data_IF_217091331365
#
_entry.id   IF_217091331365
#
_cell.length_a   1.000
_cell.length_b   1.000
_cell.length_c   1.000
_cell.angle_alpha   90.00
_cell.angle_beta   90.00
_cell.angle_gamma   90.00
#
_symmetry.space_group_name_H-M   'P 1'
#
loop_
_entity.id
_entity.type
_entity.pdbx_description
1 polymer ?
#
# COMPACT_ATOMS: atom_id res chain seq x y z
N UNK A 1 -15.02 -16.51 2.43
CA UNK A 1 -13.67 -16.50 3.01
C UNK A 1 -13.09 -18.12 3.50
N UNK A 2 -12.72 -18.81 3.55
CA UNK A 2 -12.01 -19.74 3.94
C UNK A 2 -10.86 -19.85 4.02
N UNK A 3 -9.98 -19.58 4.80
CA UNK A 3 -8.52 -20.03 4.69
C UNK A 3 -8.48 -21.20 5.92
N UNK A 4 -7.69 -22.22 4.95
CA UNK A 4 -7.56 -22.90 5.81
C UNK A 4 -6.17 -23.53 6.84
N UNK A 5 -6.46 -24.09 8.20
CA UNK A 5 -6.38 -23.68 9.16
C UNK A 5 -5.06 -23.17 10.12
N UNK A 6 -3.91 -23.04 9.33
CA UNK A 6 -2.70 -23.05 9.72
C UNK A 6 -1.92 -21.82 8.95
N UNK A 7 -2.03 -20.83 8.06
CA UNK A 7 -1.57 -20.06 7.59
C UNK A 7 -1.70 -18.39 8.41
N UNK A 8 -1.05 -17.59 9.03
CA UNK A 8 -0.96 -16.26 9.88
C UNK A 8 -1.94 -15.75 8.58
N UNK A 9 -2.69 -14.63 9.29
CA UNK A 9 -3.96 -13.86 8.38
C UNK A 9 -3.06 -12.66 7.54
N UNK A 10 -1.92 -13.32 6.72
CA UNK A 10 -1.25 -12.22 5.65
C UNK A 10 -1.63 -13.02 4.61
N UNK A 11 -2.21 -13.66 3.99
CA UNK A 11 -3.04 -14.40 3.31
C UNK A 11 -4.90 -13.47 2.66
N UNK A 12 -5.08 -13.02 3.87
CA UNK A 12 -6.46 -12.23 4.37
C UNK A 12 -6.16 -10.97 4.49
N UNK A 13 -5.43 -10.40 5.04
CA UNK A 13 -4.77 -9.58 5.08
C UNK A 13 -3.87 -8.61 3.98
N UNK A 14 -3.42 -9.26 2.92
CA UNK A 14 -3.27 -8.96 1.77
C UNK A 14 -3.99 -8.61 0.68
N UNK A 15 -4.98 -9.65 0.04
CA UNK A 15 -6.03 -9.27 -0.44
C UNK A 15 -6.90 -8.36 -0.34
N UNK A 16 -7.47 -8.32 1.50
CA UNK A 16 -8.06 -7.04 1.64
C UNK A 16 -7.37 -5.86 1.32
N UNK A 17 -6.17 -5.73 1.48
CA UNK A 17 -5.16 -4.55 1.33
C UNK A 17 -5.50 -4.18 -0.60
N UNK A 18 -5.18 -5.29 -1.21
CA UNK A 18 -5.56 -5.10 -2.86
C UNK A 18 -6.63 -4.73 -3.07
N UNK A 19 -7.23 -5.47 -2.19
CA UNK A 19 -9.25 -4.99 -3.05
C UNK A 19 -9.69 -3.99 -2.59
N UNK A 20 -9.01 -3.37 -1.20
CA UNK A 20 -9.47 -2.04 -0.76
C UNK A 20 -8.55 -0.38 -1.66
N UNK A 21 -7.21 -0.87 -1.57
CA UNK A 21 -6.71 0.23 -2.61
C UNK A 21 -7.32 0.09 -4.05
N UNK A 22 -7.94 -1.22 -4.56
CA UNK A 22 -8.53 -0.74 -6.03
C UNK A 22 -9.60 -0.21 -5.99
N UNK A 23 -10.26 -0.70 -4.71
CA UNK A 23 -11.76 -0.18 -4.89
C UNK A 23 -12.11 1.70 -4.91
N UNK A 24 -10.93 2.45 -4.03
CA UNK A 24 -10.50 3.76 -3.76
C UNK A 24 -9.44 4.50 -4.89
N UNK A 25 -9.20 3.75 -5.68
CA UNK A 25 -8.09 4.42 -6.67
C UNK A 25 -8.82 4.61 -7.59
N UNK A 26 -9.20 6.33 -7.43
CA UNK A 26 -9.70 7.23 -8.72
C UNK A 26 -9.12 8.47 -9.23
N UNK A 27 -7.64 8.59 -8.39
CA UNK A 27 -6.82 9.47 -9.47
C UNK A 27 -5.86 8.55 -10.21
N UNK A 28 -4.95 9.29 -11.20
CA UNK A 28 -3.48 8.93 -11.58
C UNK A 28 -3.16 8.52 -10.67
N UNK A 29 -2.46 9.10 -9.61
CA UNK A 29 -1.52 8.86 -8.65
C UNK A 29 -2.08 7.54 -8.06
N UNK A 30 -2.96 7.37 -7.64
CA UNK A 30 -3.76 6.15 -6.82
C UNK A 30 -3.49 5.07 -7.41
N UNK A 31 -3.66 4.71 -8.76
CA UNK A 31 -4.47 3.97 -9.70
C UNK A 31 -2.62 3.37 -9.94
N UNK A 32 -1.74 4.58 -9.98
CA UNK A 32 -0.11 4.12 -10.25
C UNK A 32 0.36 3.48 -9.25
N UNK A 33 -0.14 3.86 -7.69
CA UNK A 33 0.45 3.36 -6.05
C UNK A 33 -0.28 1.80 -6.28
N UNK A 34 -1.62 1.56 -6.34
CA UNK A 34 -2.07 0.12 -6.99
C UNK A 34 -1.10 -0.74 -7.84
N UNK A 35 -0.83 -0.22 -8.90
CA UNK A 35 0.24 -0.61 -9.30
C UNK A 35 1.77 -1.26 -9.55
N UNK A 36 1.93 -0.45 -8.54
CA UNK A 36 3.29 -0.52 -7.69
C UNK A 36 3.04 -1.47 -6.60
N UNK A 37 2.07 -1.45 -5.95
CA UNK A 37 1.68 -2.57 -5.53
C UNK A 37 2.09 -3.88 -5.46
N UNK A 38 0.95 -4.22 -6.74
CA UNK A 38 1.11 -5.48 -7.19
C UNK A 38 2.60 -6.00 -7.98
N UNK A 39 3.16 -4.77 -8.45
CA UNK A 39 5.08 -5.51 -8.82
C UNK A 39 5.61 -5.36 -7.60
N UNK A 40 5.43 -4.67 -6.20
CA UNK A 40 6.13 -4.86 -5.28
C UNK A 40 5.67 -6.45 -4.70
N UNK A 41 4.66 -6.73 -4.81
CA UNK A 41 3.80 -8.05 -4.16
C UNK A 41 4.81 -9.28 -5.50
N UNK A 42 4.64 -8.94 -6.83
CA UNK A 42 5.80 -9.78 -7.54
C UNK A 42 7.46 -10.33 -7.23
N UNK A 43 7.70 -9.50 -6.73
CA UNK A 43 8.88 -9.17 -6.10
C UNK A 43 9.45 -9.86 -5.13
N UNK A 44 8.24 -9.55 -3.90
CA UNK A 44 9.05 -9.79 -2.39
C UNK A 44 7.97 -10.47 -2.14
N UNK A 45 6.78 -11.39 -2.36
CA UNK A 45 5.95 -12.12 -1.37
C UNK A 45 6.36 -13.18 -1.32
N UNK A 46 6.29 -13.77 0.02
CA UNK A 46 7.24 -14.62 0.65
C UNK A 46 6.95 -16.01 -0.56
N UNK A 47 6.16 -16.48 -0.78
CA UNK A 47 6.01 -17.75 -1.52
C UNK A 47 6.42 -17.41 -2.91
N UNK A 48 7.74 -18.37 -3.37
CA UNK A 48 8.25 -17.89 -4.57
C UNK A 48 6.93 -18.56 -5.51
N UNK A 49 6.68 -19.12 -5.96
CA UNK A 49 5.62 -19.76 -6.74
C UNK A 49 4.69 -18.72 -7.15
N UNK A 50 4.29 -18.04 -5.68
CA UNK A 50 2.99 -16.82 -5.97
C UNK A 50 3.50 -15.82 -6.67
N UNK A 51 5.35 -15.67 -6.44
CA UNK A 51 5.23 -14.27 -7.12
C UNK A 51 5.52 -14.56 -8.54
N UNK A 52 5.86 -15.81 -9.13
CA UNK A 52 5.48 -15.99 -10.37
C UNK A 52 4.69 -15.88 -11.15
N UNK A 53 3.00 -16.80 -10.03
CA UNK A 53 1.99 -16.60 -10.99
C UNK A 53 1.63 -14.98 -11.32
N UNK A 54 2.22 -14.03 -9.90
CA UNK A 54 1.90 -12.81 -9.88
C UNK A 54 2.14 -12.32 -11.07
N UNK A 55 3.24 -12.59 -11.22
CA UNK A 55 4.48 -11.89 -12.78
C UNK A 55 3.47 -11.72 -14.06
N UNK A 56 3.20 -13.40 -14.23
CA UNK A 56 2.64 -14.05 -15.34
C UNK A 56 1.38 -12.96 -15.29
N UNK A 57 0.35 -13.03 -14.59
CA UNK A 57 -0.89 -12.71 -14.27
C UNK A 57 -0.68 -11.05 -15.18
N UNK A 58 0.17 -10.60 -14.21
CA UNK A 58 0.50 -8.88 -15.01
C UNK A 58 0.65 -8.96 -16.30
N UNK A 59 1.45 -9.71 -16.79
CA UNK A 59 1.88 -9.56 -18.01
C UNK A 59 0.78 -9.97 -19.24
N UNK A 60 -0.15 -10.96 -18.60
CA UNK A 60 -1.00 -11.17 -19.42
C UNK A 60 -2.41 -10.37 -19.28
N UNK A 61 -2.52 -9.39 -18.31
CA UNK A 61 -3.53 -8.88 -17.63
C UNK A 61 -3.49 -7.38 -17.83
N UNK A 62 -2.85 -6.36 -18.59
CA UNK A 62 -2.57 -5.28 -18.12
C UNK A 62 -3.99 -4.40 -17.46
N UNK A 63 -3.50 -3.39 -16.43
CA UNK A 63 -4.48 -2.75 -15.51
C UNK A 63 -4.69 -1.52 -16.40
N UNK A 64 -4.27 -1.31 -17.19
CA UNK A 64 -4.08 0.26 -18.11
C UNK A 64 -5.38 0.22 -19.20
N UNK A 65 -6.01 -1.34 -19.07
CA UNK A 65 -7.29 -1.10 -20.16
C UNK A 65 -8.42 -0.67 -19.52
N UNK A 66 -8.49 -0.94 -17.87
CA UNK A 66 -9.61 -0.63 -16.51
C UNK A 66 -9.49 1.11 -16.11
N UNK A 67 -8.30 1.28 -16.73
CA UNK A 67 -7.83 3.37 -16.10
C UNK A 67 -8.90 4.06 -16.11
N UNK A 68 -9.81 3.87 -17.03
CA UNK A 68 -10.85 5.02 -17.22
C UNK A 68 -12.35 4.61 -17.09
N UNK A 69 -12.33 3.15 -16.34
CA UNK A 69 -13.80 2.53 -15.78
C UNK A 69 -14.11 2.50 -14.96
N UNK A 70 -15.38 2.89 -14.05
CA UNK A 70 -15.73 3.45 -13.33
C UNK A 70 -14.95 2.83 -11.57
N UNK A 71 -14.43 1.17 -11.83
CA UNK A 71 -14.75 0.36 -10.87
C UNK A 71 -13.06 -0.48 -11.03
N UNK A 72 -12.51 0.03 -12.25
CA UNK A 72 -12.32 -0.26 -12.90
C UNK A 72 -10.90 -1.67 -12.68
N UNK A 73 -10.21 -0.66 -11.40
CA UNK A 73 -8.91 -1.53 -10.69
C UNK A 73 -9.38 -2.82 -9.71
N UNK A 74 -10.65 -2.03 -9.48
CA UNK A 74 -11.42 -3.33 -8.25
C UNK A 74 -11.74 -4.60 -8.92
N UNK A 75 -12.42 -4.27 -10.20
CA UNK A 75 -12.47 -5.28 -11.54
C UNK A 75 -11.64 -6.08 -12.03
N UNK A 76 -10.45 -5.41 -11.99
CA UNK A 76 -9.35 -6.26 -12.32
C UNK A 76 -8.86 -6.97 -11.47
N UNK A 77 -8.78 -6.47 -9.66
CA UNK A 77 -8.15 -7.31 -8.67
C UNK A 77 -9.53 -8.51 -8.32
N UNK A 78 -10.51 -8.38 -8.53
CA UNK A 78 -11.40 -9.22 -8.45
C UNK A 78 -11.25 -10.25 -9.86
N UNK A 79 -10.91 -10.64 -10.97
CA UNK A 79 -10.55 -10.83 -11.90
C UNK A 79 -9.20 -11.92 -11.51
N UNK A 80 -8.20 -11.09 -11.01
CA UNK A 80 -6.90 -11.67 -10.21
C UNK A 80 -7.34 -12.82 -9.57
N UNK A 81 -7.62 -12.58 -8.00
CA UNK A 81 -8.31 -12.97 -6.96
C UNK A 81 -9.21 -14.62 -7.50
N UNK A 82 -10.19 -13.95 -8.48
CA UNK A 82 -10.94 -16.05 -9.07
C UNK A 82 -9.94 -16.24 -9.96
N UNK A 83 -8.96 -15.40 -10.88
CA UNK A 83 -8.07 -16.65 -11.35
C UNK A 83 -7.31 -17.38 -10.68
N UNK A 84 -6.53 -16.78 -9.45
CA UNK A 84 -6.01 -17.44 -8.24
C UNK A 84 -6.81 -18.41 -7.70
N UNK A 85 -8.07 -18.62 -7.34
CA UNK A 85 -9.30 -19.51 -6.65
C UNK A 85 -9.36 -20.94 -7.42
N UNK A 86 -9.90 -20.25 -9.01
CA UNK A 86 -9.72 -21.19 -9.98
C UNK A 86 -8.59 -22.12 -10.13
N UNK A 87 -7.37 -21.74 -10.10
CA UNK A 87 -5.95 -22.40 -10.10
C UNK A 87 -5.80 -23.53 -8.93
N UNK A 88 -6.18 -22.90 -8.22
CA UNK A 88 -6.01 -23.72 -6.17
C UNK A 88 -7.55 -24.20 -5.93
N UNK A 89 -8.20 -24.68 -7.16
CA UNK A 89 -9.56 -25.21 -6.93
C UNK A 89 -10.57 -24.62 -5.68
N UNK A 90 -10.64 -23.19 -5.63
CA UNK A 90 -11.66 -22.78 -4.40
C UNK A 90 -12.37 -22.13 -5.01
N UNK A 91 -13.74 -21.65 -4.52
CA UNK A 91 -14.91 -21.12 -4.84
C UNK A 91 -14.78 -19.68 -5.34
N UNK A 92 -15.13 -19.43 -6.91
CA UNK A 92 -14.97 -18.28 -7.29
C UNK A 92 -16.05 -17.17 -6.58
N UNK A 93 -15.96 -15.84 -6.23
CA UNK A 93 -17.24 -15.43 -5.68
C UNK A 93 -17.24 -14.23 -6.53
N UNK A 94 -18.92 -13.95 -6.87
CA UNK A 94 -19.81 -13.21 -7.90
C UNK A 94 -18.88 -11.39 -7.76
N UNK A 95 -19.28 -10.82 -8.55
CA UNK A 95 -18.95 -9.51 -8.49
C UNK A 95 -19.07 -8.58 -7.71
N UNK A 96 -20.54 -8.55 -7.56
CA UNK A 96 -20.97 -7.99 -6.91
C UNK A 96 -21.89 -8.14 -5.58
N UNK A 97 -21.35 -9.59 -5.42
CA UNK A 97 -21.06 -10.17 -4.09
C UNK A 97 -19.71 -9.73 -3.35
N UNK A 98 -18.64 -9.62 -3.87
CA UNK A 98 -17.33 -8.58 -3.53
C UNK A 98 -17.44 -7.51 -3.14
N UNK A 99 -17.58 -6.47 -3.90
CA UNK A 99 -17.68 -5.23 -3.17
C UNK A 99 -17.84 -4.96 -1.99
N UNK A 100 -19.39 -4.93 -1.44
CA UNK A 100 -19.35 -4.83 -0.20
C UNK A 100 -18.10 -5.23 0.73
N UNK A 101 -18.09 -6.38 0.73
CA UNK A 101 -16.59 -6.92 1.32
C UNK A 101 -15.30 -6.01 1.59
N UNK A 102 -15.14 -4.71 0.80
CA UNK A 102 -14.40 -3.98 0.82
C UNK A 102 -14.90 -2.12 0.82
N UNK A 103 -15.54 -2.41 1.26
CA UNK A 103 -16.75 -1.24 1.24
C UNK A 103 -16.23 -0.71 2.94
N UNK A 104 -16.13 0.69 3.55
CA UNK A 104 -15.90 1.12 4.43
C UNK A 104 -17.14 1.30 5.55
N UNK A 105 -18.30 1.13 4.89
CA UNK A 105 -19.72 0.59 5.28
C UNK A 105 -20.26 -0.42 5.63
N UNK A 106 -19.41 -1.45 4.83
CA UNK A 106 -19.04 -2.87 5.20
C UNK A 106 -18.36 -3.37 6.74
N UNK A 107 -18.06 -2.88 7.88
CA UNK A 107 -17.60 -3.96 9.33
C UNK A 107 -18.63 -4.68 9.08
N UNK A 108 -18.71 -5.45 8.76
CA UNK A 108 -19.24 -6.57 9.61
C UNK A 108 -19.66 -6.43 11.54
N UNK A 109 -20.36 -6.05 12.12
CA UNK A 109 -20.76 -5.22 13.54
C UNK A 109 -19.33 -5.29 13.91
N UNK A 110 -19.13 -4.55 14.11
CA UNK A 110 -17.62 -4.22 15.06
C UNK A 110 -17.50 -4.63 16.34
N UNK A 111 -17.17 -6.13 16.27
CA UNK A 111 -16.66 -6.47 17.47
C UNK A 111 -15.48 -5.60 17.49
N UNK A 112 -15.14 -4.99 18.85
CA UNK A 112 -14.59 -4.02 19.21
C UNK A 112 -13.07 -4.99 18.91
N UNK A 113 -11.79 -4.53 18.82
CA UNK A 113 -10.56 -5.32 17.97
C UNK A 113 -10.28 -5.42 19.60
N UNK A 114 -10.22 -6.86 19.75
CA UNK A 114 -10.10 -7.06 22.13
C UNK A 114 -8.48 -6.91 21.93
N UNK A 115 -7.56 -6.44 21.18
CA UNK A 115 -6.31 -5.94 21.73
C UNK A 115 -5.78 -4.31 21.35
N UNK A 116 -6.97 -4.02 20.45
CA UNK A 116 -6.61 -2.23 20.82
C UNK A 116 -7.43 -1.07 21.74
N UNK A 117 -7.17 -1.33 22.77
CA UNK A 117 -7.35 -0.38 23.82
C UNK A 117 -6.60 0.69 23.98
N UNK A 118 -7.62 1.54 22.78
CA UNK A 118 -7.46 3.23 22.29
C UNK A 118 -8.68 3.54 23.49
N UNK A 119 -7.63 4.07 24.97
CA UNK A 119 -8.11 4.80 25.77
C UNK A 119 -8.44 6.03 24.92
N UNK A 120 -9.34 6.89 24.63
CA UNK A 120 -9.75 8.13 23.86
C UNK A 120 -9.88 8.78 24.74
N UNK A 121 -8.31 9.40 25.35
CA UNK A 121 -8.88 10.61 26.81
C UNK A 121 -9.01 11.58 26.24
N UNK A 122 -10.12 11.68 25.70
CA UNK A 122 -10.76 12.82 25.25
C UNK A 122 -11.67 13.77 26.66
N UNK A 123 -11.10 13.74 27.91
CA UNK A 123 -11.19 14.40 28.97
C UNK A 123 -9.97 15.39 29.37
N UNK A 124 -9.05 15.74 28.16
CA UNK A 124 -8.19 16.58 28.75
C UNK A 124 -8.74 17.64 27.97
N UNK A 125 -9.61 18.16 26.92
CA UNK A 125 -10.35 19.34 26.44
C UNK A 125 -11.32 20.17 27.06
N UNK A 126 -12.30 19.35 27.98
CA UNK A 126 -13.37 20.45 28.57
C UNK A 126 -13.04 20.71 30.17
N UNK A 127 -12.56 21.53 30.60
CA UNK A 127 -12.33 22.28 31.75
C UNK A 127 -11.14 23.38 31.63
N UNK A 128 -11.30 24.53 31.06
CA UNK A 128 -10.52 25.55 31.52
C UNK A 128 -11.36 26.59 30.48
N UNK A 129 -12.51 26.83 30.62
CA UNK A 129 -13.22 28.25 30.36
C UNK A 129 -12.86 29.22 31.61
N UNK A 130 -11.74 30.03 31.30
CA UNK A 130 -11.83 31.28 32.38
C UNK A 130 -11.34 32.19 31.57
N UNK A 131 -12.14 33.45 31.15
CA UNK A 131 -12.32 34.69 30.82
C UNK A 131 -10.75 35.50 30.95
N UNK A 132 -9.75 35.82 30.49
CA UNK A 132 -9.16 37.14 30.65
C UNK A 132 -8.77 38.03 29.42
N UNK A 133 -8.76 39.27 29.47
CA UNK A 133 -8.39 40.38 27.91
C UNK A 133 -7.31 40.16 27.87
N UNK A 134 -6.97 40.70 26.51
CA UNK A 134 -5.68 41.57 26.40
C UNK A 134 -4.47 42.03 26.03
N UNK A 135 -4.18 41.96 24.68
CA UNK A 135 -2.81 42.73 24.91
C UNK A 135 -1.23 41.66 24.89
N UNK A 136 -0.27 42.05 24.31
CA UNK A 136 1.18 41.40 24.34
C UNK A 136 1.71 40.20 23.77
N UNK A 137 2.61 40.87 22.75
CA UNK A 137 3.45 39.46 22.00
C UNK A 137 4.84 39.08 23.04
N UNK A 138 4.96 38.21 23.61
CA UNK A 138 6.42 37.51 23.04
C UNK A 138 6.54 35.96 23.98
N UNK A 139 7.74 35.43 22.81
CA UNK A 139 8.21 33.88 22.74
C UNK A 139 9.01 34.08 23.65
N UNK A 140 8.70 32.60 24.79
CA UNK A 140 9.97 31.32 25.12
C UNK A 140 9.72 30.53 25.39
N UNK A 141 11.32 29.75 24.60
CA UNK A 141 11.45 28.19 24.61
C UNK A 141 11.04 27.86 25.77
N UNK A 142 10.96 26.45 25.29
CA UNK A 142 11.50 24.92 26.47
C UNK A 142 10.69 24.13 26.17
N UNK A 143 11.00 23.06 25.01
CA UNK A 143 10.69 21.74 25.00
C UNK A 143 12.03 20.75 25.52
N UNK A 144 12.10 20.46 26.47
CA UNK A 144 12.81 18.97 26.66
C UNK A 144 13.06 18.02 27.49
N UNK A 145 12.58 16.74 26.20
CA UNK A 145 12.88 15.42 27.29
C UNK A 145 11.53 14.69 27.58
N UNK A 146 11.62 13.23 27.62
CA UNK A 146 12.91 12.69 27.02
C UNK A 146 12.14 11.59 26.18
N UNK A 147 12.78 10.81 24.82
CA UNK A 147 13.34 9.57 24.60
C UNK A 147 12.66 8.31 23.98
N UNK A 148 12.85 7.56 23.00
CA UNK A 148 14.19 7.61 22.55
C UNK A 148 14.18 7.19 20.78
N UNK A 149 14.84 7.46 19.72
CA UNK A 149 14.91 6.86 18.63
C UNK A 149 16.97 6.51 18.70
N UNK A 150 17.18 5.13 18.51
CA UNK A 150 18.73 4.69 18.20
C UNK A 150 19.32 5.54 17.01
N UNK A 151 20.15 6.48 17.39
CA UNK A 151 21.34 7.01 16.24
C UNK A 151 22.23 6.33 15.43
N UNK A 152 22.24 6.22 13.83
CA UNK A 152 23.46 5.51 13.14
C UNK A 152 23.90 6.71 13.15
N UNK A 153 25.07 6.50 13.40
CA UNK A 153 26.66 7.66 13.68
C UNK A 153 26.67 8.35 12.27
N UNK A 154 27.09 9.27 11.34
CA UNK A 154 27.60 9.71 10.48
C UNK A 154 28.47 10.29 11.15
N UNK A 155 29.65 9.75 10.79
CA UNK A 155 31.35 11.13 10.49
C UNK A 155 31.37 11.24 9.28
N UNK A 156 31.61 12.53 9.11
CA UNK A 156 32.18 13.54 8.15
C UNK A 156 33.33 13.32 8.15
N UNK A 157 33.95 13.04 6.58
CA UNK A 157 35.28 14.08 6.10
C UNK A 157 36.04 13.12 4.99
N UNK A 158 36.09 13.62 3.81
CA UNK A 158 36.91 13.86 2.82
C UNK A 158 36.49 12.71 1.63
N UNK A 159 36.78 13.67 0.44
CA UNK A 159 36.35 13.36 -0.98
C UNK A 159 37.82 12.83 -1.56
N UNK A 160 37.88 11.95 -1.87
CA UNK A 160 39.03 11.87 -3.19
C UNK A 160 38.28 12.26 -4.33
N UNK A 161 39.08 12.67 -4.96
CA UNK A 161 39.42 13.11 -6.72
C UNK A 161 39.44 12.16 -7.37
N UNK A 162 38.41 11.42 -8.27
CA UNK A 162 38.83 10.48 -8.85
C UNK A 162 38.37 10.73 -10.46
N UNK A 163 39.44 10.56 -11.69
CA UNK A 163 39.21 11.35 -12.71
C UNK A 163 38.43 10.14 -13.39
N UNK A 164 37.24 10.00 -14.30
CA UNK A 164 36.54 8.97 -14.93
C UNK A 164 36.48 10.12 -16.83
N UNK A 165 37.06 9.31 -17.32
CA UNK A 165 37.08 9.88 -18.70
C UNK A 165 35.15 9.13 -18.96
N UNK A 166 34.81 10.02 -20.02
CA UNK A 166 33.36 9.89 -20.45
C UNK A 166 33.56 8.53 -21.91
N UNK A 167 32.79 7.70 -21.35
CA UNK A 167 32.25 6.15 -22.39
C UNK A 167 31.23 7.20 -22.72
N UNK A 168 31.02 7.71 -24.16
CA UNK A 168 29.77 7.44 -25.04
C UNK A 168 28.94 6.39 -25.28
N UNK A 169 27.75 6.45 -25.09
CA UNK A 169 27.21 4.96 -25.78
C UNK A 169 27.00 5.32 -27.37
N UNK A 170 27.37 4.50 -28.21
CA UNK A 170 27.44 3.83 -29.45
C UNK A 170 25.95 3.41 -29.86
N UNK A 171 25.07 4.38 -30.41
CA UNK A 171 23.82 4.38 -31.10
C UNK A 171 23.84 3.31 -31.93
N UNK A 172 24.08 1.81 -32.27
CA UNK A 172 23.87 0.84 -33.18
C UNK A 172 22.45 0.55 -33.97
N UNK A 173 22.05 1.66 -34.87
CA UNK A 173 21.00 1.59 -35.94
C UNK A 173 21.36 -0.36 -36.41
N UNK A 174 20.10 -0.50 -36.07
CA UNK A 174 20.03 -2.03 -37.10
C UNK A 174 19.32 -1.51 -38.60
N UNK A 175 19.88 -1.69 -39.27
CA UNK A 175 19.19 -1.32 -40.90
C UNK A 175 18.74 -3.14 -40.78
N UNK A 176 17.25 -2.65 -41.33
CA UNK A 176 16.92 -4.21 -41.75
C UNK A 176 17.06 -4.04 -43.01
N UNK A 177 17.56 -5.10 -43.69
CA UNK A 177 17.61 -5.49 -45.21
C UNK A 177 16.75 -6.46 -45.28
N UNK A 178 15.89 -6.90 -46.01
CA UNK A 178 15.16 -7.57 -46.92
C UNK A 178 13.70 -7.19 -46.69
#
# INVERSE_FOLDING_TARGET
MAGSNNDCGIEQGTWYTIHTLALHAKSHDQKMAFKILLVTLSNHYRCKTCRDHITEYLQQNPMEVYWNREDGLFFWSWKFHNAVNRRLGKPEIDYHESIPMYRKDWMPTAEPCPHCNIQDDTTAYSSSRTSRTSSGYTTTTDYTSSRSYSSYSKSSSQVPRVSGALIRPTYRSNKLLR
#
